data_IF_532437422207
#
_entry.id   IF_532437422207
#
_cell.length_a   1.000
_cell.length_b   1.000
_cell.length_c   1.000
_cell.angle_alpha   90.00
_cell.angle_beta   90.00
_cell.angle_gamma   90.00
#
_symmetry.space_group_name_H-M   'P 1'
#
loop_
_entity.id
_entity.type
_entity.pdbx_description
1 polymer ?
#
# COMPACT_ATOMS: atom_id res chain seq x y z
N UNK A 1 -4.74 -9.81 4.80
CA UNK A 1 -3.84 -10.48 5.37
C UNK A 1 -4.29 -11.47 6.26
N UNK A 2 -4.06 -12.93 6.66
CA UNK A 2 -4.39 -13.62 7.55
C UNK A 2 -3.88 -13.27 8.75
N UNK A 3 -2.83 -12.39 8.97
CA UNK A 3 -2.36 -12.00 9.99
C UNK A 3 -2.31 -10.46 10.38
N UNK A 4 -3.41 -9.59 9.25
CA UNK A 4 -2.80 -8.31 9.55
C UNK A 4 -3.12 -7.91 11.21
N UNK A 5 -2.17 -6.90 11.77
CA UNK A 5 -2.24 -6.22 13.09
C UNK A 5 -1.56 -5.19 12.80
N UNK A 6 -2.52 -4.02 13.31
CA UNK A 6 -2.08 -2.40 13.82
C UNK A 6 -0.59 -2.18 14.37
N UNK A 7 0.59 -1.60 14.18
CA UNK A 7 2.02 -1.56 14.52
C UNK A 7 2.53 -0.43 13.96
N UNK A 8 2.86 0.17 15.04
CA UNK A 8 3.99 1.84 14.64
C UNK A 8 5.51 1.14 14.47
N UNK A 9 5.98 0.03 14.55
CA UNK A 9 7.04 -0.53 14.25
C UNK A 9 7.16 -1.27 12.85
N UNK A 10 7.51 -0.54 11.23
CA UNK A 10 7.48 -1.14 10.34
C UNK A 10 8.91 -2.98 10.40
N UNK A 11 9.62 -2.59 11.21
CA UNK A 11 9.87 -4.57 11.21
C UNK A 11 9.88 -5.09 11.92
N UNK A 12 8.50 -4.89 12.94
CA UNK A 12 8.04 -5.67 13.23
C UNK A 12 7.35 -6.61 12.63
N UNK A 13 7.49 -8.17 12.96
CA UNK A 13 6.63 -9.51 12.40
C UNK A 13 7.30 -9.81 11.08
N UNK A 14 8.39 -9.27 11.03
CA UNK A 14 8.51 -9.62 8.89
C UNK A 14 8.49 -11.24 8.70
N UNK A 15 8.69 -11.69 9.74
CA UNK A 15 8.82 -13.50 9.06
C UNK A 15 7.13 -13.74 8.89
N UNK A 16 7.04 -15.36 8.06
CA UNK A 16 6.01 -15.54 8.04
C UNK A 16 6.02 -16.36 9.05
N UNK A 17 4.23 -17.02 9.18
CA UNK A 17 3.77 -17.87 10.41
C UNK A 17 4.53 -19.31 9.64
N UNK A 18 4.66 -20.68 10.04
CA UNK A 18 4.79 -21.79 9.44
C UNK A 18 3.70 -21.93 8.81
N UNK A 19 3.63 -22.82 8.21
CA UNK A 19 2.45 -23.14 7.24
C UNK A 19 1.33 -21.95 6.42
N UNK A 20 1.67 -20.78 6.46
CA UNK A 20 0.93 -19.64 6.21
C UNK A 20 0.83 -19.48 4.58
N UNK A 21 1.27 -19.69 3.64
CA UNK A 21 1.81 -19.85 2.29
C UNK A 21 0.86 -21.05 2.20
N UNK A 22 0.84 -21.97 2.69
CA UNK A 22 -0.29 -22.82 2.30
C UNK A 22 -1.77 -22.59 2.40
N UNK A 23 -2.21 -22.34 4.09
CA UNK A 23 -3.42 -21.74 4.45
C UNK A 23 -3.52 -20.34 3.55
N UNK A 24 -2.72 -19.63 3.28
CA UNK A 24 -3.58 -18.48 2.09
C UNK A 24 -3.71 -19.34 0.56
N UNK A 25 -3.15 -20.04 0.25
CA UNK A 25 -3.12 -21.09 -1.13
C UNK A 25 -4.39 -21.62 -1.40
N UNK A 26 -4.84 -22.64 -0.23
CA UNK A 26 -5.93 -23.17 -0.09
C UNK A 26 -7.19 -22.24 0.21
N UNK A 27 -7.11 -20.69 0.36
CA UNK A 27 -8.50 -19.95 0.79
C UNK A 27 -8.79 -19.59 -0.63
N UNK A 28 -8.40 -19.41 -2.04
CA UNK A 28 -8.11 -19.97 -3.67
C UNK A 28 -9.00 -20.89 -4.24
N UNK A 29 -9.35 -22.23 -3.14
CA UNK A 29 -10.63 -22.81 -3.69
C UNK A 29 -11.88 -22.50 -3.07
N UNK A 30 -12.72 -23.03 -4.23
CA UNK A 30 -12.98 -23.97 -5.72
C UNK A 30 -12.33 -22.78 -6.76
N UNK A 31 -12.34 -21.49 -6.95
CA UNK A 31 -11.88 -21.13 -8.10
C UNK A 31 -11.18 -22.06 -8.43
N UNK A 32 -9.77 -22.11 -8.12
CA UNK A 32 -8.68 -22.57 -8.20
C UNK A 32 -8.48 -24.29 -8.57
N UNK A 33 -8.87 -24.61 -9.86
CA UNK A 33 -9.07 -26.86 -9.34
C UNK A 33 -7.82 -27.12 -8.81
N UNK A 34 -7.72 -28.29 -8.21
CA UNK A 34 -6.42 -29.19 -7.76
C UNK A 34 -5.77 -27.93 -6.46
N UNK A 35 -5.96 -27.11 -6.01
CA UNK A 35 -5.26 -26.17 -5.47
C UNK A 35 -4.04 -27.22 -3.88
N UNK A 36 -4.00 -28.67 -4.09
CA UNK A 36 -2.87 -28.84 -3.40
C UNK A 36 -1.91 -29.50 -4.09
N UNK A 37 -2.04 -29.69 -5.65
CA UNK A 37 -0.97 -29.23 -6.35
C UNK A 37 -0.57 -28.72 -6.56
N UNK A 38 -0.32 -27.37 -6.59
CA UNK A 38 0.54 -26.10 -6.53
C UNK A 38 1.26 -26.04 -4.99
N UNK A 39 2.73 -25.71 -5.55
CA UNK A 39 3.53 -25.73 -4.74
C UNK A 39 3.70 -24.12 -4.19
N UNK A 40 4.01 -23.96 -3.09
CA UNK A 40 4.29 -22.53 -2.63
C UNK A 40 5.98 -22.45 -2.64
N UNK A 41 6.29 -21.39 -3.57
CA UNK A 41 7.73 -21.46 -4.19
C UNK A 41 8.40 -20.27 -2.77
N UNK A 42 7.83 -19.15 -2.41
CA UNK A 42 8.15 -18.66 -1.20
C UNK A 42 7.12 -17.56 -0.31
N UNK A 43 6.96 -17.51 0.75
CA UNK A 43 6.40 -16.57 1.80
C UNK A 43 6.76 -15.46 1.83
N UNK A 44 6.11 -14.14 1.85
CA UNK A 44 7.04 -12.90 2.11
C UNK A 44 5.75 -11.94 2.82
N UNK A 45 6.17 -11.79 4.27
CA UNK A 45 5.53 -10.66 4.89
C UNK A 45 5.33 -9.30 4.22
N UNK A 46 4.20 -8.23 4.20
CA UNK A 46 4.33 -6.85 3.46
C UNK A 46 3.58 -6.00 4.28
N UNK A 47 4.73 -5.14 4.54
CA UNK A 47 4.38 -3.96 5.68
C UNK A 47 3.53 -2.53 4.91
N UNK A 48 2.27 -2.45 5.76
CA UNK A 48 1.41 -1.14 4.74
C UNK A 48 1.34 -0.06 5.43
N UNK A 49 1.77 1.18 5.14
CA UNK A 49 0.86 2.26 6.17
C UNK A 49 -0.42 2.74 5.88
N UNK A 50 -0.84 2.87 6.46
CA UNK A 50 -2.33 3.72 6.85
C UNK A 50 -2.46 4.99 7.23
N UNK A 51 -3.48 6.15 6.47
CA UNK A 51 -3.79 6.97 7.44
C UNK A 51 -5.06 6.54 8.34
N UNK A 52 -5.61 7.25 9.15
CA UNK A 52 -7.04 7.24 10.08
C UNK A 52 -7.98 7.33 9.02
N UNK A 53 -7.93 7.93 8.25
CA UNK A 53 -9.23 8.20 7.08
C UNK A 53 -8.73 7.20 6.12
N UNK A 54 -7.82 6.67 6.03
CA UNK A 54 -7.35 5.74 4.91
C UNK A 54 -6.83 6.63 3.32
N UNK A 55 -7.17 7.49 3.51
CA UNK A 55 -6.79 8.59 2.20
C UNK A 55 -5.08 8.89 2.02
N UNK A 56 -4.88 8.81 0.63
CA UNK A 56 -3.35 9.53 0.23
C UNK A 56 -3.04 10.59 0.88
N UNK A 57 -1.81 11.08 1.23
CA UNK A 57 -0.96 11.87 2.10
C UNK A 57 -0.05 12.51 1.07
N UNK A 58 0.17 13.81 1.39
CA UNK A 58 0.74 15.03 0.94
C UNK A 58 1.27 16.17 2.30
N UNK A 59 2.13 15.96 2.77
CA UNK A 59 2.77 16.53 3.88
C UNK A 59 3.90 17.19 3.55
N UNK A 60 4.16 18.88 4.09
CA UNK A 60 5.29 19.28 3.36
C UNK A 60 5.95 20.25 4.76
N UNK A 61 7.39 19.62 4.95
CA UNK A 61 8.34 20.12 5.71
C UNK A 61 9.37 20.88 5.45
N UNK A 62 9.45 22.17 5.82
CA UNK A 62 10.49 23.30 5.25
C UNK A 62 10.14 22.88 3.60
N UNK A 63 11.33 22.56 3.16
CA UNK A 63 11.74 22.55 1.52
C UNK A 63 11.37 20.78 1.10
N UNK A 64 10.80 20.05 1.81
CA UNK A 64 10.72 18.94 1.48
C UNK A 64 8.98 18.28 1.32
N UNK A 65 8.57 17.87 0.47
CA UNK A 65 7.52 17.30 0.03
C UNK A 65 7.02 15.67 0.41
N UNK A 66 6.37 15.61 0.92
CA UNK A 66 6.41 13.57 1.63
C UNK A 66 4.94 13.68 1.08
N UNK A 67 5.40 12.55 0.72
CA UNK A 67 3.96 12.03 -0.38
C UNK A 67 3.89 10.33 -0.52
N UNK A 68 2.58 9.99 -0.19
CA UNK A 68 2.29 8.99 0.01
C UNK A 68 1.19 8.27 -0.28
N UNK A 69 1.21 7.18 -1.09
CA UNK A 69 -0.13 6.50 -1.86
C UNK A 69 -0.28 5.35 -1.00
N UNK A 70 -0.34 5.82 0.73
CA UNK A 70 -0.84 4.27 1.81
C UNK A 70 -2.18 4.10 1.05
N UNK A 71 -2.23 2.73 2.03
CA UNK A 71 -3.26 1.77 2.17
C UNK A 71 -3.75 0.81 1.12
N UNK A 72 -1.97 0.53 0.58
CA UNK A 72 -1.70 -0.72 -0.18
C UNK A 72 -2.07 -0.32 -1.96
N UNK A 73 -1.87 1.12 -2.63
CA UNK A 73 -2.86 1.13 -3.67
C UNK A 73 -1.42 1.74 -4.22
N UNK A 74 -0.15 1.77 -3.59
CA UNK A 74 1.19 2.79 -4.19
C UNK A 74 1.46 2.05 -5.97
N UNK A 75 1.42 0.92 -5.95
CA UNK A 75 1.20 -0.10 -7.23
C UNK A 75 0.29 0.44 -8.39
N UNK A 76 -0.72 0.62 -8.38
CA UNK A 76 -1.88 0.48 -9.34
C UNK A 76 -2.25 2.27 -9.07
N UNK A 77 -1.43 3.17 -8.65
CA UNK A 77 -1.63 4.95 -8.80
C UNK A 77 0.23 5.29 -8.93
N UNK A 78 0.70 4.53 -8.71
CA UNK A 78 2.31 5.55 -8.42
C UNK A 78 2.39 6.17 -9.76
N UNK A 79 1.82 5.97 -11.33
CA UNK A 79 2.41 6.60 -12.01
C UNK A 79 0.92 7.39 -12.76
N UNK A 80 0.01 7.66 -11.50
CA UNK A 80 -1.06 8.97 -11.44
C UNK A 80 -0.44 9.98 -10.71
N UNK A 81 -0.06 9.25 -9.66
CA UNK A 81 0.34 10.01 -8.23
C UNK A 81 2.17 11.04 -8.79
N UNK A 82 3.05 10.15 -9.34
CA UNK A 82 3.90 10.51 -10.18
C UNK A 82 3.85 11.83 -10.57
N UNK A 83 3.00 11.95 -12.18
CA UNK A 83 2.43 13.13 -12.33
C UNK A 83 2.34 14.30 -12.07
N UNK A 84 1.07 14.14 -10.63
CA UNK A 84 0.84 15.11 -10.07
C UNK A 84 1.10 15.76 -9.13
N UNK A 85 2.50 14.73 -8.58
CA UNK A 85 3.86 15.17 -7.85
C UNK A 85 4.49 16.08 -8.39
N UNK A 86 4.61 15.96 -9.87
CA UNK A 86 5.62 16.57 -10.59
C UNK A 86 4.98 17.90 -11.40
N UNK A 87 4.13 17.55 -11.72
CA UNK A 87 3.02 19.10 -11.77
C UNK A 87 3.28 19.82 -10.61
N UNK A 88 2.96 19.36 -9.27
CA UNK A 88 3.13 20.24 -8.45
C UNK A 88 4.38 20.82 -7.98
N UNK A 89 5.91 20.14 -8.32
CA UNK A 89 6.89 20.51 -7.87
C UNK A 89 7.33 22.07 -8.84
N UNK A 90 6.48 21.67 -10.39
CA UNK A 90 6.92 23.13 -11.64
C UNK A 90 6.56 23.82 -11.00
N UNK A 91 4.63 24.12 -10.83
CA UNK A 91 4.06 25.23 -10.57
C UNK A 91 3.78 25.70 -8.76
N UNK A 92 4.17 24.75 -7.50
CA UNK A 92 4.37 25.18 -6.91
C UNK A 92 2.99 25.14 -5.64
N UNK A 93 1.81 24.37 -6.80
CA UNK A 93 0.54 24.15 -6.18
C UNK A 93 0.23 22.67 -5.11
N UNK A 94 1.06 22.70 -3.96
CA UNK A 94 0.52 21.76 -2.98
C UNK A 94 -0.44 21.52 -2.73
N UNK A 95 -1.70 22.17 -2.35
CA UNK A 95 -2.72 22.49 -1.62
C UNK A 95 -3.98 21.49 -3.11
N UNK A 96 -3.65 22.25 -4.30
CA UNK A 96 -3.73 21.62 -4.98
C UNK A 96 -3.96 19.68 -5.61
N UNK A 97 -2.65 19.45 -5.02
CA UNK A 97 -1.98 18.20 -5.10
C UNK A 97 -2.81 17.57 -3.62
N UNK A 98 -2.63 18.18 -2.62
CA UNK A 98 -3.23 17.30 -1.21
C UNK A 98 -4.77 16.99 -1.85
N UNK A 99 -5.77 18.28 -2.41
CA UNK A 99 -6.95 17.91 -2.50
C UNK A 99 -7.44 16.53 -3.77
N UNK A 100 -6.55 17.01 -4.75
CA UNK A 100 -6.80 15.33 -5.63
C UNK A 100 -6.41 14.30 -5.11
N UNK A 101 -5.38 14.16 -4.30
CA UNK A 101 -4.80 12.77 -3.30
C UNK A 101 -5.88 12.36 -2.53
N UNK A 102 -6.64 12.92 -1.88
CA UNK A 102 -7.66 12.92 -1.09
C UNK A 102 -8.86 12.53 -1.88
N UNK A 103 -9.20 12.77 -2.73
CA UNK A 103 -10.87 12.58 -3.98
C UNK A 103 -11.29 13.74 -3.54
N UNK A 104 -11.03 15.07 -3.08
CA UNK A 104 -11.89 15.95 -2.28
C UNK A 104 -12.32 17.08 -3.41
N UNK A 105 -13.74 17.21 -3.18
CA UNK A 105 -14.19 17.72 -4.25
C UNK A 105 -13.32 19.60 -4.75
N UNK A 106 -13.98 19.63 -5.86
CA UNK A 106 -12.59 21.24 -6.29
C UNK A 106 -12.93 22.52 -6.09
#
# INVERSE_FOLDING_TARGET
GLHRAPTSDADWNRQPVPGEGEAIRNLFSPPIARIEEYKVTEVVTCAYTFTADEKFLAHRKGKCLVVSACSGHGYKFGAAVGRRVAACVSNGDVDGLKKWLRAEAA
#
